data_IF_413148967433
#
_entry.id   IF_413148967433
#
_cell.length_a   1.000
_cell.length_b   1.000
_cell.length_c   1.000
_cell.angle_alpha   90.00
_cell.angle_beta   90.00
_cell.angle_gamma   90.00
#
_symmetry.space_group_name_H-M   'P 1'
#
loop_
_entity.id
_entity.type
_entity.pdbx_description
1 polymer ?
#
# COMPACT_ATOMS: atom_id res chain seq x y z
N UNK A 1 -5.47 -17.06 19.78
CA UNK A 1 -3.83 -17.54 19.20
C UNK A 1 -3.73 -16.04 18.67
N UNK A 2 -3.00 -15.07 18.82
CA UNK A 2 -1.99 -13.61 17.86
C UNK A 2 -1.42 -14.63 16.60
N UNK A 3 -1.98 -14.15 15.58
CA UNK A 3 -1.14 -14.65 14.29
C UNK A 3 -0.07 -14.03 14.22
N UNK A 4 0.48 -14.84 14.03
CA UNK A 4 2.27 -14.15 14.03
C UNK A 4 2.02 -13.04 12.60
N UNK A 5 3.33 -12.50 12.81
CA UNK A 5 3.19 -11.22 11.45
C UNK A 5 4.00 -12.23 10.65
N UNK A 6 2.74 -12.18 9.22
CA UNK A 6 3.58 -13.08 8.29
C UNK A 6 4.99 -12.19 7.67
N UNK A 7 6.03 -13.00 7.41
CA UNK A 7 7.39 -12.39 7.34
C UNK A 7 7.31 -12.77 5.27
N UNK A 8 7.25 -11.61 4.58
CA UNK A 8 7.91 -11.54 3.34
C UNK A 8 8.94 -10.76 2.95
N UNK A 9 9.43 -10.90 1.46
CA UNK A 9 10.34 -10.61 1.21
C UNK A 9 10.32 -9.43 0.03
N UNK A 10 10.00 -8.08 0.21
CA UNK A 10 10.00 -7.08 -0.65
C UNK A 10 10.76 -7.11 -1.57
N UNK A 11 10.85 -7.32 -2.67
CA UNK A 11 11.80 -7.69 -3.66
C UNK A 11 11.33 -6.46 -4.74
N UNK A 12 10.40 -5.62 -4.37
CA UNK A 12 9.87 -5.17 -5.68
C UNK A 12 9.89 -3.48 -4.84
N UNK A 13 10.62 -3.50 -3.84
CA UNK A 13 10.63 -2.26 -3.33
C UNK A 13 8.82 -1.48 -3.25
N UNK A 14 8.30 -1.96 -3.08
CA UNK A 14 6.92 -1.53 -2.69
C UNK A 14 6.61 -1.10 -1.59
N UNK A 15 6.76 -1.34 -0.53
CA UNK A 15 6.44 -0.94 0.85
C UNK A 15 7.37 -0.08 1.47
N UNK A 16 7.16 1.07 2.41
CA UNK A 16 7.12 1.66 2.76
C UNK A 16 8.44 1.30 3.78
N UNK A 17 9.75 1.13 4.24
CA UNK A 17 10.67 0.90 5.19
C UNK A 17 10.69 1.29 5.98
N UNK A 18 10.29 2.55 6.30
CA UNK A 18 10.04 3.50 7.52
C UNK A 18 8.86 3.65 8.37
N UNK A 19 8.30 2.40 7.83
CA UNK A 19 7.62 2.02 9.15
C UNK A 19 6.73 0.59 9.02
N UNK A 20 6.49 0.02 9.98
CA UNK A 20 6.39 -1.41 10.58
C UNK A 20 4.48 -1.61 10.61
N UNK A 21 4.09 -0.53 10.33
CA UNK A 21 2.28 -0.81 10.65
C UNK A 21 2.08 -1.85 9.86
N UNK A 22 0.98 -2.55 10.82
CA UNK A 22 0.38 -3.90 10.71
C UNK A 22 -0.61 -3.93 10.99
N UNK A 23 -1.86 -4.35 10.88
CA UNK A 23 -3.38 -4.91 11.52
C UNK A 23 -3.48 -6.35 11.06
N UNK A 24 -3.45 -7.06 12.45
CA UNK A 24 -4.09 -8.13 11.94
C UNK A 24 -5.71 -8.53 11.97
N UNK A 25 -5.99 -9.70 10.80
CA UNK A 25 -7.26 -9.58 10.72
C UNK A 25 -8.13 -10.32 11.82
N UNK A 26 -9.18 -9.92 11.95
CA UNK A 26 -10.08 -10.72 12.78
C UNK A 26 -10.21 -12.12 12.39
N UNK A 27 -10.44 -13.00 13.20
CA UNK A 27 -10.03 -14.54 13.17
C UNK A 27 -11.07 -15.14 12.17
N UNK A 28 -12.18 -14.70 11.99
CA UNK A 28 -13.24 -15.26 11.07
C UNK A 28 -13.70 -13.86 10.35
N UNK A 29 -14.48 -14.01 9.10
CA UNK A 29 -15.08 -12.60 8.20
C UNK A 29 -15.14 -13.40 7.09
N UNK A 30 -15.34 -12.69 6.13
CA UNK A 30 -15.64 -12.99 4.18
C UNK A 30 -14.12 -13.01 3.80
N UNK A 31 -13.46 -12.13 4.67
CA UNK A 31 -11.72 -11.98 4.16
C UNK A 31 -11.08 -12.66 4.70
N UNK A 32 -11.50 -13.79 5.64
CA UNK A 32 -10.29 -13.81 6.56
C UNK A 32 -9.29 -14.78 5.48
N UNK A 33 -7.78 -15.15 6.34
CA UNK A 33 -6.93 -15.53 5.14
C UNK A 33 -6.50 -14.92 4.20
N UNK A 34 -7.15 -13.80 4.03
CA UNK A 34 -6.41 -13.18 2.83
C UNK A 34 -5.52 -11.65 3.33
N UNK A 35 -4.32 -11.28 2.66
CA UNK A 35 -3.74 -10.27 2.84
C UNK A 35 -3.95 -8.95 2.18
N UNK A 36 -3.79 -7.67 2.52
CA UNK A 36 -3.76 -6.56 1.84
C UNK A 36 -2.54 -5.54 2.34
N UNK A 37 -2.26 -4.59 1.13
CA UNK A 37 -1.84 -3.61 1.51
C UNK A 37 -2.57 -2.52 1.73
N UNK A 38 -1.92 -1.31 2.41
CA UNK A 38 -2.86 0.14 1.97
C UNK A 38 -1.51 1.11 1.65
N UNK A 39 -1.97 1.56 0.66
CA UNK A 39 -1.12 3.03 0.20
C UNK A 39 -0.99 3.83 1.53
N UNK A 40 0.29 4.71 1.22
CA UNK A 40 0.80 5.70 2.50
C UNK A 40 0.09 6.97 2.02
N UNK A 41 -1.25 6.55 2.28
CA UNK A 41 -2.23 8.00 2.47
C UNK A 41 -3.64 7.54 3.34
N UNK A 42 -3.49 6.00 3.61
CA UNK A 42 -4.55 5.78 4.72
C UNK A 42 -3.77 5.36 5.47
N UNK A 43 -4.26 6.10 6.86
CA UNK A 43 -4.41 6.14 8.32
C UNK A 43 -4.47 5.36 8.50
N UNK A 44 -3.52 4.65 9.40
CA UNK A 44 -3.04 2.96 10.74
C UNK A 44 -3.16 4.12 11.93
N UNK A 45 -3.55 3.68 12.87
CA UNK A 45 -3.65 3.89 14.09
C UNK A 45 -1.88 3.71 15.05
N UNK A 46 -1.60 4.72 15.39
CA UNK A 46 -0.06 4.50 16.03
C UNK A 46 0.73 4.98 14.97
N UNK A 47 0.96 5.21 13.73
CA UNK A 47 1.46 5.17 12.39
C UNK A 47 1.48 6.47 12.08
N UNK A 48 2.73 7.42 11.40
CA UNK A 48 2.48 8.92 10.78
C UNK A 48 2.25 8.11 8.82
N UNK A 49 0.97 8.64 8.66
CA UNK A 49 0.62 8.96 7.28
C UNK A 49 1.83 9.59 6.36
N UNK A 50 2.50 9.25 5.52
CA UNK A 50 3.77 9.69 4.87
C UNK A 50 3.34 10.70 3.82
N UNK A 51 2.39 10.07 2.93
CA UNK A 51 2.19 10.62 1.60
C UNK A 51 3.12 10.39 0.73
N UNK A 52 3.79 9.50 0.97
CA UNK A 52 5.31 9.52 0.23
C UNK A 52 5.95 11.10 0.06
N UNK A 53 6.17 11.65 0.75
CA UNK A 53 6.85 12.92 1.60
C UNK A 53 7.87 12.96 2.72
N UNK A 54 8.64 12.60 3.05
CA UNK A 54 9.82 12.77 4.02
C UNK A 54 9.16 14.19 5.24
N UNK A 55 9.37 14.85 4.77
CA UNK A 55 8.93 16.62 5.83
C UNK A 55 7.85 16.94 5.54
N UNK A 56 6.44 15.99 5.30
CA UNK A 56 5.10 15.70 5.71
C UNK A 56 4.93 14.77 6.84
N UNK A 57 5.91 13.90 6.22
CA UNK A 57 6.01 12.87 8.21
C UNK A 57 6.72 13.09 8.58
N UNK A 58 7.79 14.62 8.76
CA UNK A 58 8.31 14.86 10.16
C UNK A 58 7.43 15.76 10.97
N UNK A 59 6.52 16.16 10.36
CA UNK A 59 6.15 17.52 10.94
C UNK A 59 4.43 17.32 10.80
N UNK A 60 4.07 15.78 10.85
CA UNK A 60 2.48 15.70 10.94
C UNK A 60 2.34 14.55 12.13
N UNK A 61 1.85 14.53 13.51
CA UNK A 61 1.90 13.19 14.41
C UNK A 61 1.46 12.23 13.70
N UNK A 62 1.37 11.05 14.27
CA UNK A 62 0.57 9.73 14.01
C UNK A 62 -0.50 9.80 13.84
N UNK A 63 -1.67 8.79 13.61
CA UNK A 63 -2.85 8.85 12.82
C UNK A 63 -3.41 8.71 14.35
N UNK A 64 -4.31 8.97 15.33
CA UNK A 64 -5.42 8.63 15.95
C UNK A 64 -6.06 7.32 16.09
N UNK A 65 -6.23 7.18 14.74
CA UNK A 65 -7.47 6.10 13.95
C UNK A 65 -7.30 5.32 12.78
N UNK A 66 -7.35 4.43 12.69
CA UNK A 66 -7.63 3.93 11.29
C UNK A 66 -8.76 4.39 10.44
N UNK A 67 -8.02 4.69 9.14
CA UNK A 67 -8.76 5.17 7.85
C UNK A 67 -10.28 3.99 7.68
N UNK A 68 -11.40 4.53 7.94
CA UNK A 68 -12.85 3.52 7.76
C UNK A 68 -12.45 2.45 7.10
N UNK A 69 -11.79 2.77 5.56
CA UNK A 69 -11.95 1.27 4.83
C UNK A 69 -11.15 0.26 5.36
N UNK A 70 -9.66 0.47 6.08
CA UNK A 70 -8.55 -0.45 6.66
C UNK A 70 -9.25 -0.76 7.81
N UNK A 71 -10.06 -0.11 8.74
CA UNK A 71 -10.47 -1.17 9.91
C UNK A 71 -11.94 -1.73 9.38
N UNK A 72 -12.58 -1.41 8.27
CA UNK A 72 -13.64 -2.35 7.77
C UNK A 72 -13.20 -3.60 7.19
N UNK A 73 -11.62 -3.29 6.49
CA UNK A 73 -11.07 -4.76 5.97
C UNK A 73 -10.53 -6.08 7.03
N UNK A 74 -10.15 -4.46 7.91
CA UNK A 74 -9.60 -5.78 8.86
C UNK A 74 -10.42 -6.20 9.87
N UNK A 75 -11.83 -5.75 10.27
CA UNK A 75 -12.90 -6.17 10.61
C UNK A 75 -13.63 -7.51 10.16
N UNK A 76 -13.76 -7.33 8.53
CA UNK A 76 -13.92 -8.59 7.55
C UNK A 76 -12.74 -9.57 7.88
N UNK A 77 -12.09 -9.61 8.29
CA UNK A 77 -10.95 -10.93 8.61
C UNK A 77 -9.50 -10.69 7.72
N UNK A 78 -9.28 -9.54 7.07
CA UNK A 78 -8.13 -9.41 5.99
C UNK A 78 -6.88 -8.60 6.69
N UNK A 79 -5.96 -9.28 6.45
CA UNK A 79 -4.52 -8.92 7.36
C UNK A 79 -3.74 -8.02 6.52
N UNK A 80 -3.53 -6.40 7.19
CA UNK A 80 -2.80 -5.70 6.20
C UNK A 80 -1.52 -5.88 6.65
N UNK A 81 -0.51 -6.20 6.13
CA UNK A 81 1.54 -6.37 6.14
C UNK A 81 2.03 -5.51 5.78
N UNK A 82 1.14 -4.09 5.43
CA UNK A 82 2.13 -2.87 5.57
C UNK A 82 1.60 -1.71 4.87
N UNK A 83 2.42 -0.80 4.57
CA UNK A 83 2.34 0.64 4.23
C UNK A 83 2.69 0.50 2.76
N UNK A 84 2.38 0.68 1.54
CA UNK A 84 2.87 0.97 0.06
C UNK A 84 3.23 2.28 -0.47
N UNK A 85 4.40 2.52 -1.07
CA UNK A 85 4.68 3.71 -1.96
C UNK A 85 3.65 4.32 -2.33
N UNK A 86 3.61 5.53 -2.40
CA UNK A 86 2.55 6.47 -3.85
C UNK A 86 3.91 7.51 -4.00
N UNK A 87 3.37 8.10 -5.23
CA UNK A 87 3.97 9.43 -5.63
C UNK A 87 3.80 9.95 -4.24
N UNK A 88 4.85 11.13 -4.32
CA UNK A 88 4.80 12.43 -3.49
C UNK A 88 3.63 12.87 -3.60
N UNK A 89 2.92 13.16 -2.15
CA UNK A 89 1.33 13.74 -2.25
C UNK A 89 0.34 13.26 -3.05
N UNK A 90 0.38 12.31 -3.67
CA UNK A 90 -0.90 11.69 -4.83
C UNK A 90 -0.38 12.63 -6.31
N UNK A 91 0.98 13.25 -5.98
CA UNK A 91 0.53 14.44 -7.38
C UNK A 91 2.12 13.61 -8.46
N UNK A 92 1.39 12.68 -9.08
CA UNK A 92 2.32 12.08 -9.93
C UNK A 92 0.64 10.75 -10.96
N UNK A 93 2.02 10.22 -11.71
CA UNK A 93 1.16 8.86 -12.61
C UNK A 93 2.12 7.80 -12.72
N UNK A 94 3.31 8.13 -12.56
CA UNK A 94 4.63 7.50 -12.92
C UNK A 94 4.82 6.34 -12.29
N UNK A 95 4.28 6.73 -10.68
CA UNK A 95 4.87 5.71 -9.73
C UNK A 95 6.23 6.19 -9.06
N UNK A 96 6.96 7.02 -9.69
CA UNK A 96 8.23 7.71 -9.25
C UNK A 96 8.10 8.59 -8.45
N UNK A 97 9.07 8.21 -7.13
CA UNK A 97 9.00 9.11 -5.96
C UNK A 97 10.92 9.59 -5.73
N UNK A 98 10.68 10.77 -5.54
CA UNK A 98 12.61 11.14 -5.85
C UNK A 98 12.89 10.69 -4.13
N UNK A 99 12.58 10.86 -3.14
CA UNK A 99 12.66 10.14 -1.94
C UNK A 99 12.99 8.90 -1.64
N UNK A 100 11.84 7.85 -2.04
CA UNK A 100 11.58 6.38 -1.69
C UNK A 100 12.16 5.57 -2.74
N UNK A 101 12.42 5.83 -3.95
CA UNK A 101 12.86 4.88 -4.98
C UNK A 101 11.25 4.99 -6.14
N UNK A 102 11.40 4.30 -6.74
CA UNK A 102 10.16 3.59 -7.54
C UNK A 102 10.18 2.13 -7.53
N UNK A 103 8.74 2.08 -7.41
CA UNK A 103 8.44 0.42 -7.43
C UNK A 103 8.62 -0.38 -8.34
N UNK A 104 8.88 -1.88 -8.68
CA UNK A 104 9.28 -2.58 -9.68
C UNK A 104 8.28 -2.99 -10.73
N UNK A 105 8.02 -3.12 -11.71
CA UNK A 105 6.87 -3.69 -12.72
C UNK A 105 6.94 -4.64 -13.04
N UNK A 106 6.63 -6.00 -12.73
CA UNK A 106 6.58 -7.24 -12.99
C UNK A 106 6.49 -7.66 -13.81
N UNK A 107 5.14 -6.65 -14.87
CA UNK A 107 4.80 -6.70 -16.43
C UNK A 107 6.48 -5.92 -17.24
N UNK A 108 7.36 -5.34 -16.51
CA UNK A 108 8.02 -4.93 -17.43
C UNK A 108 8.95 -4.38 -16.84
N UNK A 109 9.82 -4.93 -16.43
CA UNK A 109 10.74 -4.13 -14.83
C UNK A 109 11.45 -3.33 -14.98
N UNK A 110 12.02 -2.72 -16.78
CA UNK A 110 12.95 -2.11 -16.71
C UNK A 110 11.76 -0.41 -17.48
N UNK A 111 10.47 -0.41 -17.25
CA UNK A 111 9.50 0.72 -17.08
C UNK A 111 8.91 0.74 -16.09
N UNK A 112 8.24 2.11 -15.82
CA UNK A 112 7.52 2.05 -14.46
C UNK A 112 6.52 1.86 -14.49
N UNK A 113 5.54 1.03 -13.03
CA UNK A 113 4.55 0.47 -12.39
C UNK A 113 3.41 1.49 -12.95
N UNK A 114 3.66 2.73 -13.23
CA UNK A 114 2.25 3.87 -13.36
C UNK A 114 2.33 4.44 -11.39
N UNK A 115 0.93 5.72 -11.67
CA UNK A 115 1.26 5.98 -10.32
C UNK A 115 -0.30 6.57 -10.19
N UNK A 116 -0.75 6.87 -8.93
CA UNK A 116 -0.02 7.44 -8.09
C UNK A 116 -0.15 6.20 -7.12
N UNK A 117 -0.78 5.18 -6.73
CA UNK A 117 -0.81 3.49 -6.19
C UNK A 117 0.12 3.09 -6.36
N UNK A 118 1.49 2.80 -6.68
CA UNK A 118 2.79 2.33 -7.39
C UNK A 118 2.75 1.42 -6.69
N UNK A 119 3.21 1.29 -5.18
CA UNK A 119 3.17 0.40 -4.90
C UNK A 119 2.13 -0.99 -4.34
N UNK A 120 0.86 -0.35 -4.13
CA UNK A 120 0.03 -1.21 -3.93
C UNK A 120 0.25 -1.80 -5.53
N UNK A 121 -0.71 -1.42 -6.80
CA UNK A 121 -0.16 -2.39 -8.01
C UNK A 121 1.09 -3.30 -8.16
N UNK A 122 2.19 -2.98 -7.79
CA UNK A 122 3.61 -3.57 -7.97
C UNK A 122 3.30 -4.92 -6.76
N UNK A 123 3.07 -4.78 -5.35
CA UNK A 123 3.02 -5.74 -4.48
C UNK A 123 1.62 -6.23 -4.79
N UNK A 124 0.50 -6.50 -5.61
CA UNK A 124 -0.50 -7.01 -5.65
C UNK A 124 -0.16 -7.70 -7.05
N UNK A 125 0.49 -7.59 -8.17
CA UNK A 125 1.07 -7.83 -9.09
C UNK A 125 2.28 -9.11 -9.00
N UNK A 126 3.22 -8.78 -8.03
CA UNK A 126 4.10 -9.60 -7.66
C UNK A 126 3.96 -10.40 -6.38
N UNK A 127 2.48 -10.39 -5.83
CA UNK A 127 1.71 -11.56 -5.30
C UNK A 127 2.28 -11.87 -3.96
N UNK A 128 2.75 -10.10 -3.64
CA UNK A 128 3.14 -10.03 -1.77
C UNK A 128 1.87 -9.99 -1.18
N UNK A 129 0.63 -9.18 -1.61
CA UNK A 129 -0.47 -9.52 -1.10
C UNK A 129 -1.87 -9.85 -2.15
N UNK A 130 -2.78 -9.97 -1.61
CA UNK A 130 -4.12 -11.12 -2.12
C UNK A 130 -4.57 -9.33 -2.94
N UNK A 131 -4.58 -8.24 -2.38
CA UNK A 131 -5.26 -7.42 -3.09
C UNK A 131 -4.57 -6.02 -1.96
N UNK A 132 -4.75 -4.32 -2.73
CA UNK A 132 -4.54 -3.55 -2.03
C UNK A 132 -5.65 -2.42 -2.17
N UNK A 133 -5.44 -1.15 -0.89
CA UNK A 133 -5.91 0.08 -1.50
C UNK A 133 -5.19 0.94 -1.76
N UNK A 134 -5.65 1.83 -3.03
CA UNK A 134 -5.30 3.30 -3.93
C UNK A 134 -6.34 4.29 -3.62
N UNK A 135 -5.70 5.20 -3.83
CA UNK A 135 -6.42 6.44 -4.41
C UNK A 135 -6.71 6.45 -5.79
N UNK A 136 -7.68 7.14 -6.35
CA UNK A 136 -7.91 7.47 -8.09
C UNK A 136 -9.06 8.89 -7.87
N UNK A 137 -7.74 9.94 -8.20
CA UNK A 137 -8.13 11.32 -8.50
C UNK A 137 -8.06 11.10 -9.95
N UNK A 138 -7.34 11.11 -10.60
CA UNK A 138 -7.02 11.32 -12.06
C UNK A 138 -6.49 10.56 -12.55
N UNK A 139 -7.18 9.08 -12.27
CA UNK A 139 -6.23 7.76 -12.53
C UNK A 139 -5.54 7.02 -12.01
N UNK A 140 -5.24 7.55 -10.61
CA UNK A 140 -3.85 6.61 -9.87
C UNK A 140 -4.46 5.37 -9.24
N UNK A 141 -5.69 4.66 -9.42
CA UNK A 141 -5.50 3.48 -9.24
C UNK A 141 -5.92 2.33 -10.58
N UNK A 142 -6.19 3.01 -11.45
CA UNK A 142 -7.15 2.70 -13.08
C UNK A 142 -5.96 2.45 -13.83
N UNK A 143 -4.05 4.20 -13.77
CA UNK A 143 -2.83 3.94 -14.54
C UNK A 143 -2.16 2.45 -14.20
N UNK A 144 -1.72 3.02 -12.87
CA UNK A 144 -1.16 1.82 -12.78
C UNK A 144 -1.31 -0.17 -12.34
N UNK A 145 -3.01 -0.37 -12.49
CA UNK A 145 -3.29 -1.34 -12.90
C UNK A 145 -3.07 -1.77 -13.91
N UNK A 146 -3.31 -0.88 -15.39
CA UNK A 146 -3.33 -1.13 -16.38
C UNK A 146 -1.83 -1.53 -16.84
N UNK A 147 -1.09 -0.85 -16.47
CA UNK A 147 0.66 -1.17 -16.08
C UNK A 147 0.95 -2.10 -15.75
N UNK A 148 0.66 -2.47 -14.84
CA UNK A 148 1.01 -3.86 -13.95
C UNK A 148 0.12 -4.60 -14.71
N UNK A 149 -0.67 -4.79 -15.23
CA UNK A 149 -2.06 -5.97 -15.68
C UNK A 149 -2.59 -6.94 -14.81
N UNK A 150 -3.53 -5.71 -14.08
CA UNK A 150 -4.58 -6.22 -12.99
C UNK A 150 -5.73 -5.43 -13.05
N UNK A 151 -6.77 -5.96 -12.59
CA UNK A 151 -7.99 -5.19 -12.70
C UNK A 151 -7.48 -4.02 -11.04
N UNK A 152 -7.89 -2.62 -11.91
CA UNK A 152 -8.17 -1.55 -10.60
C UNK A 152 -9.54 -0.69 -10.65
N UNK A 153 -10.23 -0.55 -9.85
CA UNK A 153 -11.29 0.10 -9.67
C UNK A 153 -11.69 1.32 -8.58
#
# INVERSE_FOLDING_TARGET
MTSAKQTFTDNLDAFCKDTDAYLAGKPSGPLSGLTFAAKDIFDVAGHVTGGGNPDWKATHPPAERNAWIVETLVNAGATMVGKTHTDELTRGILGENAHYGTPINTKAPDRVPGGSSSGSASAVAGGLVDFALGSDTGGSVRIPASFCGLSGR
#
